data_IF_510796782242
#
_entry.id   IF_510796782242
#
_cell.length_a   1.000
_cell.length_b   1.000
_cell.length_c   1.000
_cell.angle_alpha   90.00
_cell.angle_beta   90.00
_cell.angle_gamma   90.00
#
_symmetry.space_group_name_H-M   'P 1'
#
loop_
_entity.id
_entity.type
_entity.pdbx_description
1 polymer ?
#
# COMPACT_ATOMS: atom_id res chain seq x y z
N UNK A 1 -26.83 6.51 1.85
CA UNK A 1 -25.67 4.66 2.05
C UNK A 1 -24.97 5.81 0.91
N UNK A 2 -23.39 5.01 1.04
CA UNK A 2 -22.12 5.27 -0.36
C UNK A 2 -22.58 4.01 -1.29
N UNK A 3 -22.16 3.89 -1.84
CA UNK A 3 -21.77 2.95 -3.05
C UNK A 3 -20.85 2.56 -3.67
N UNK A 4 -20.55 1.41 -3.23
CA UNK A 4 -18.26 0.99 -3.64
C UNK A 4 -18.55 0.68 -5.14
N UNK A 5 -17.83 0.91 -5.62
CA UNK A 5 -17.23 0.57 -6.95
C UNK A 5 -16.21 -0.44 -7.47
N UNK A 6 -16.64 -1.47 -8.19
CA UNK A 6 -15.97 -2.38 -8.65
C UNK A 6 -14.97 -2.08 -9.49
N UNK A 7 -13.99 -2.18 -9.93
CA UNK A 7 -12.77 -2.03 -10.29
C UNK A 7 -11.87 -2.86 -11.09
N UNK A 8 -11.84 -3.45 -12.50
CA UNK A 8 -10.85 -4.12 -13.42
C UNK A 8 -9.62 -3.67 -13.69
N UNK A 9 -8.72 -4.70 -13.38
CA UNK A 9 -7.23 -4.26 -13.48
C UNK A 9 -6.19 -5.03 -14.76
N UNK A 10 -5.48 -4.17 -15.38
CA UNK A 10 -4.92 -5.23 -15.83
C UNK A 10 -2.79 -5.11 -15.64
N UNK A 11 -2.58 -6.44 -15.73
CA UNK A 11 -1.22 -6.10 -14.97
C UNK A 11 -0.40 -5.98 -16.24
N UNK A 12 0.98 -5.53 -15.90
CA UNK A 12 1.88 -5.19 -16.47
C UNK A 12 2.91 -5.61 -15.67
N UNK A 13 3.96 -6.94 -16.51
CA UNK A 13 4.94 -7.68 -16.13
C UNK A 13 5.69 -7.21 -15.31
N UNK A 14 6.26 -7.69 -14.05
CA UNK A 14 7.59 -7.17 -13.28
C UNK A 14 8.35 -7.85 -13.36
N UNK A 15 9.70 -7.00 -13.87
CA UNK A 15 11.29 -7.31 -13.64
C UNK A 15 12.19 -6.55 -13.23
N UNK A 16 12.27 -6.33 -12.00
CA UNK A 16 13.04 -5.53 -11.42
C UNK A 16 13.43 -5.94 -9.45
N UNK A 17 14.23 -6.80 -9.59
CA UNK A 17 14.86 -7.60 -8.54
C UNK A 17 16.18 -7.23 -8.28
N UNK A 18 16.50 -6.58 -7.66
CA UNK A 18 18.08 -6.45 -6.67
C UNK A 18 18.15 -6.85 -5.51
N UNK A 19 19.21 -7.01 -4.88
CA UNK A 19 19.66 -7.00 -3.68
C UNK A 19 20.44 -6.01 -3.38
N UNK A 20 20.67 -5.22 -2.01
CA UNK A 20 21.68 -4.40 -1.79
C UNK A 20 23.19 -4.81 -1.63
N UNK A 21 24.27 -4.61 -2.01
CA UNK A 21 25.69 -4.63 -1.93
C UNK A 21 26.11 -4.22 -0.50
N UNK A 22 26.73 -4.40 0.33
CA UNK A 22 27.72 -3.68 1.50
C UNK A 22 28.99 -3.51 1.07
N UNK A 23 29.67 -2.74 0.62
CA UNK A 23 30.94 -2.65 0.55
C UNK A 23 31.69 -1.32 1.29
N UNK A 24 33.20 -1.50 1.87
CA UNK A 24 33.77 -0.73 2.14
C UNK A 24 34.75 0.42 1.08
N UNK A 25 34.35 1.56 1.11
CA UNK A 25 35.32 2.41 0.17
C UNK A 25 36.18 2.29 0.01
N UNK A 26 37.44 2.33 -0.77
CA UNK A 26 38.92 2.28 -0.87
C UNK A 26 39.13 3.70 -0.07
N UNK A 27 40.11 3.44 1.14
CA UNK A 27 40.88 3.95 2.11
C UNK A 27 41.76 5.12 1.45
N UNK A 28 42.18 5.14 -0.23
CA UNK A 28 42.68 5.60 -1.09
C UNK A 28 41.58 6.24 -1.95
N UNK A 29 40.87 6.66 -1.27
CA UNK A 29 39.64 7.24 -2.38
C UNK A 29 39.78 8.51 -2.16
N UNK A 30 40.62 9.43 -3.14
CA UNK A 30 41.10 10.83 -3.60
C UNK A 30 39.47 11.08 -3.81
N UNK A 31 38.36 11.36 -4.00
CA UNK A 31 37.18 11.76 -4.13
C UNK A 31 36.09 11.17 -3.48
N UNK A 32 35.22 11.57 -2.67
CA UNK A 32 34.21 11.59 -1.87
C UNK A 32 33.00 10.72 -2.95
N UNK A 33 32.64 10.25 -2.60
CA UNK A 33 31.48 10.03 -3.27
C UNK A 33 29.93 10.69 -2.75
N UNK A 34 29.06 10.90 -3.59
CA UNK A 34 27.77 11.81 -2.50
C UNK A 34 26.68 10.42 -2.66
N UNK A 35 25.85 10.18 -1.45
CA UNK A 35 25.04 9.33 -0.77
C UNK A 35 23.91 9.87 -1.60
N UNK A 36 22.72 9.24 -2.55
CA UNK A 36 21.73 9.47 -3.29
C UNK A 36 20.40 9.66 -2.67
N UNK A 37 20.69 9.51 -1.54
CA UNK A 37 19.35 10.24 -0.60
C UNK A 37 19.59 11.08 0.70
N UNK A 38 20.88 11.40 0.95
CA UNK A 38 21.06 12.33 2.05
C UNK A 38 21.88 13.32 1.20
N UNK A 39 22.42 13.04 0.36
CA UNK A 39 23.38 13.96 -0.70
C UNK A 39 24.53 14.09 0.22
N UNK A 40 25.05 13.96 1.36
CA UNK A 40 25.98 14.08 1.89
C UNK A 40 27.81 13.54 1.32
N UNK A 41 28.61 13.55 1.85
CA UNK A 41 29.61 12.56 1.16
C UNK A 41 30.33 10.99 1.79
N UNK A 42 30.79 10.53 1.18
CA UNK A 42 31.16 8.93 1.62
C UNK A 42 32.26 8.96 1.10
N UNK A 43 33.24 9.15 1.95
CA UNK A 43 34.64 8.97 2.32
C UNK A 43 35.44 8.06 1.77
N UNK A 44 36.76 8.03 1.72
CA UNK A 44 37.47 6.39 1.97
C UNK A 44 37.44 5.89 3.29
N UNK A 45 37.13 4.51 3.20
CA UNK A 45 37.11 3.68 4.35
C UNK A 45 35.46 3.47 4.80
N UNK A 46 34.59 4.21 4.88
CA UNK A 46 33.32 4.48 4.64
C UNK A 46 32.19 3.22 4.28
N UNK A 47 31.60 2.67 5.53
CA UNK A 47 30.42 1.71 4.40
C UNK A 47 29.93 2.44 3.64
N UNK A 48 29.00 1.93 2.57
CA UNK A 48 28.16 2.33 1.61
C UNK A 48 27.68 0.77 1.10
N UNK A 49 27.01 1.24 0.71
CA UNK A 49 25.33 0.70 0.12
C UNK A 49 25.63 0.67 -1.89
N UNK A 50 25.74 -0.36 -2.76
CA UNK A 50 25.88 -0.11 -3.75
C UNK A 50 24.50 -0.96 -4.50
N UNK A 51 23.47 -0.50 -5.48
CA UNK A 51 22.47 -0.89 -5.66
C UNK A 51 22.44 -1.11 -7.01
N UNK A 52 23.38 -2.26 -7.39
CA UNK A 52 23.08 -2.72 -9.10
C UNK A 52 22.35 -2.32 -10.20
N UNK A 53 20.50 -2.56 -9.69
CA UNK A 53 19.52 -2.20 -10.31
C UNK A 53 19.36 -0.64 -10.22
N UNK A 54 20.22 0.38 -9.78
CA UNK A 54 20.23 1.99 -9.95
C UNK A 54 21.06 2.31 -11.01
N UNK A 55 22.28 1.42 -11.27
CA UNK A 55 23.01 2.00 -11.84
C UNK A 55 24.61 2.03 -11.14
N UNK A 56 25.94 1.98 -11.83
CA UNK A 56 26.62 1.77 -11.31
C UNK A 56 27.65 2.45 -10.75
N UNK A 57 26.96 3.70 -10.06
CA UNK A 57 27.46 4.74 -9.68
C UNK A 57 26.80 5.54 -8.29
N UNK A 58 25.78 4.70 -7.83
CA UNK A 58 24.75 4.81 -7.17
C UNK A 58 25.63 4.64 -5.60
N UNK A 59 25.56 5.32 -4.67
CA UNK A 59 25.90 4.81 -3.22
C UNK A 59 24.49 5.74 -2.26
N UNK A 60 25.15 4.62 -1.24
CA UNK A 60 23.79 5.29 0.17
C UNK A 60 24.72 4.70 1.50
N UNK A 61 24.53 5.64 2.31
CA UNK A 61 25.21 5.23 3.88
C UNK A 61 24.05 4.05 4.11
N UNK A 62 24.23 3.08 4.98
CA UNK A 62 23.67 1.63 5.06
C UNK A 62 21.81 2.22 6.07
N UNK A 63 22.33 3.60 6.20
CA UNK A 63 20.88 4.01 7.31
C UNK A 63 19.85 4.68 6.18
N UNK A 64 20.92 4.95 5.01
CA UNK A 64 19.74 6.05 3.95
C UNK A 64 19.25 5.32 2.44
N UNK A 65 19.64 3.71 2.72
CA UNK A 65 19.26 2.65 1.73
C UNK A 65 18.17 2.41 2.23
N UNK A 66 16.75 3.11 2.26
CA UNK A 66 15.56 2.70 2.81
C UNK A 66 14.55 3.09 1.81
N UNK A 67 13.31 2.27 2.01
CA UNK A 67 12.26 2.43 1.11
C UNK A 67 11.18 4.09 1.12
N UNK A 68 10.85 4.51 0.22
CA UNK A 68 10.87 6.20 0.45
C UNK A 68 9.66 6.23 0.65
N UNK A 69 8.60 5.37 0.92
CA UNK A 69 7.03 5.35 1.97
C UNK A 69 7.26 4.78 2.97
N UNK A 70 7.88 3.70 3.79
CA UNK A 70 8.06 3.80 5.18
C UNK A 70 8.85 3.35 5.46
N UNK A 71 10.15 3.77 4.93
CA UNK A 71 11.49 4.49 5.66
C UNK A 71 12.22 2.81 6.04
N UNK A 72 11.94 1.22 5.77
CA UNK A 72 12.30 0.68 6.22
C UNK A 72 13.57 0.80 5.56
N UNK A 73 14.27 -0.12 6.19
CA UNK A 73 15.90 -0.28 5.97
C UNK A 73 16.20 -1.93 4.70
N UNK A 74 16.19 -1.52 3.57
CA UNK A 74 16.55 -3.01 2.33
C UNK A 74 17.81 -2.88 2.44
N UNK A 75 18.63 -3.10 3.22
CA UNK A 75 20.22 -3.31 3.07
C UNK A 75 20.45 -5.06 2.56
N UNK A 76 19.47 -5.64 3.73
CA UNK A 76 19.48 -6.96 3.52
C UNK A 76 17.78 -7.59 3.15
N UNK A 77 17.13 -6.60 2.62
CA UNK A 77 16.04 -7.27 1.68
C UNK A 77 16.37 -6.80 0.17
N UNK A 78 15.25 -7.74 -0.60
CA UNK A 78 14.98 -7.31 -1.87
C UNK A 78 14.35 -5.86 -1.87
N UNK A 79 14.71 -4.70 -2.91
CA UNK A 79 14.27 -3.51 -2.88
C UNK A 79 14.19 -3.58 -4.45
N UNK A 80 13.08 -2.36 -5.20
CA UNK A 80 13.18 -2.08 -6.11
C UNK A 80 13.23 -0.86 -6.56
N UNK A 81 13.33 -0.77 -7.41
CA UNK A 81 14.22 0.66 -7.88
C UNK A 81 13.37 1.23 -9.38
N UNK A 82 12.52 2.32 -9.25
CA UNK A 82 11.94 2.68 -10.21
C UNK A 82 11.49 4.39 -10.41
N UNK A 83 12.22 5.17 -11.16
CA UNK A 83 11.93 6.72 -10.89
C UNK A 83 13.04 7.57 -10.00
N UNK A 84 14.02 7.03 -9.75
CA UNK A 84 14.94 7.64 -8.75
C UNK A 84 14.68 6.99 -7.44
N UNK A 85 13.82 6.52 -7.15
CA UNK A 85 13.15 6.04 -5.99
C UNK A 85 13.62 4.58 -5.33
N UNK A 86 13.51 4.55 -4.30
CA UNK A 86 13.91 3.40 -3.70
C UNK A 86 12.37 2.22 -3.13
N UNK A 87 12.18 1.23 -2.99
CA UNK A 87 10.91 0.98 -2.50
C UNK A 87 10.79 -1.09 -2.01
N UNK A 88 10.42 -0.91 -1.02
CA UNK A 88 10.39 -2.42 -0.23
C UNK A 88 9.09 -3.45 -1.18
N UNK A 89 9.12 -4.59 -1.45
CA UNK A 89 8.54 -5.58 -1.60
C UNK A 89 7.18 -5.19 -1.61
N UNK A 90 6.45 -4.74 -0.63
CA UNK A 90 5.15 -3.88 -0.12
C UNK A 90 5.00 -2.77 -0.82
N UNK A 91 5.53 -1.63 -0.64
CA UNK A 91 5.28 -0.79 -1.42
C UNK A 91 5.53 -0.92 -2.95
N UNK A 92 6.72 -1.83 -3.22
CA UNK A 92 6.57 -1.96 -5.12
C UNK A 92 5.40 -2.64 -5.47
N UNK A 93 4.70 -3.69 -4.77
CA UNK A 93 3.90 -4.29 -5.58
C UNK A 93 2.41 -3.31 -5.57
N UNK A 94 2.31 -2.59 -4.19
CA UNK A 94 1.06 -1.63 -4.25
C UNK A 94 1.14 -0.49 -5.91
N UNK A 95 2.01 0.10 -6.15
CA UNK A 95 2.09 0.38 -7.19
C UNK A 95 1.65 -0.17 -8.77
N UNK A 96 2.07 -2.09 -8.57
CA UNK A 96 0.74 -2.71 -9.55
C UNK A 96 -0.35 -3.02 -9.30
N UNK A 97 -0.60 -3.45 -8.29
CA UNK A 97 -2.07 -4.23 -7.62
C UNK A 97 -2.03 -3.63 -6.34
N UNK A 98 -3.62 -3.25 -5.81
CA UNK A 98 -3.97 -2.94 -4.35
C UNK A 98 -3.86 -3.83 -3.40
N UNK A 99 -4.07 -3.38 -2.63
CA UNK A 99 -3.55 -4.14 -1.41
C UNK A 99 -4.98 -4.21 -0.46
N UNK A 100 -5.61 -5.43 0.09
CA UNK A 100 -6.69 -5.34 0.61
C UNK A 100 -6.75 -4.44 2.04
N UNK A 101 -7.44 -3.59 2.28
CA UNK A 101 -7.82 -3.03 3.97
C UNK A 101 -8.35 -4.18 4.66
N UNK A 102 -8.92 -5.49 4.37
CA UNK A 102 -9.15 -5.75 5.11
C UNK A 102 -8.11 -7.20 5.93
N UNK A 103 -7.23 -7.87 5.08
CA UNK A 103 -6.48 -8.79 5.48
C UNK A 103 -4.86 -8.47 4.99
N UNK A 104 -5.26 -6.98 4.76
CA UNK A 104 -3.39 -7.08 4.11
C UNK A 104 -3.03 -7.71 3.16
N UNK A 105 -3.20 -8.30 2.25
CA UNK A 105 -3.03 -8.91 1.08
C UNK A 105 -2.77 -8.25 -0.13
N UNK A 106 -1.99 -8.76 -1.35
CA UNK A 106 -2.27 -8.21 -2.77
C UNK A 106 -3.16 -8.58 -3.06
N UNK A 107 -4.45 -7.75 -3.74
CA UNK A 107 -5.58 -8.25 -4.40
C UNK A 107 -5.26 -8.40 -6.00
N UNK A 108 -4.85 -9.92 -5.94
CA UNK A 108 -4.11 -10.42 -7.49
C UNK A 108 -5.63 -10.74 -8.47
N UNK A 109 -6.30 -10.51 -8.03
CA UNK A 109 -7.56 -11.08 -8.68
C UNK A 109 -7.48 -9.50 -9.55
N UNK A 110 -8.45 -10.04 -10.68
CA UNK A 110 -8.80 -8.90 -11.86
C UNK A 110 -10.01 -7.79 -11.20
N UNK A 111 -10.36 -8.34 -10.24
CA UNK A 111 -11.73 -7.75 -9.71
C UNK A 111 -11.54 -7.32 -8.22
N UNK A 112 -11.75 -5.80 -7.37
CA UNK A 112 -11.99 -5.36 -6.82
C UNK A 112 -12.91 -4.54 -6.35
N UNK A 113 -13.25 -4.06 -4.81
CA UNK A 113 -14.28 -2.90 -4.56
C UNK A 113 -13.14 -1.78 -4.07
N UNK A 114 -13.34 -0.77 -4.67
CA UNK A 114 -13.11 0.33 -4.03
C UNK A 114 -14.30 1.28 -2.77
N UNK A 115 -14.09 1.61 -1.53
CA UNK A 115 -14.95 1.97 -0.91
C UNK A 115 -13.32 2.65 0.70
N UNK A 116 -14.51 4.03 0.73
CA UNK A 116 -13.53 4.93 1.74
C UNK A 116 -12.20 5.59 0.99
N UNK A 117 -11.66 5.69 -0.01
CA UNK A 117 -10.24 5.54 -0.48
C UNK A 117 -9.45 4.10 -0.33
N UNK A 118 -9.81 2.83 0.02
CA UNK A 118 -9.34 1.74 0.23
C UNK A 118 -9.58 0.77 -0.90
N UNK A 119 -8.70 -0.19 -1.08
CA UNK A 119 -9.22 -1.39 -1.95
C UNK A 119 -9.71 -2.47 -0.93
N UNK A 120 -10.00 -3.49 -1.74
CA UNK A 120 -11.06 -4.67 -0.92
C UNK A 120 -10.84 -5.90 -1.85
N UNK A 121 -10.85 -7.07 -1.54
CA UNK A 121 -11.41 -8.22 -1.96
C UNK A 121 -12.65 -8.30 -1.91
N UNK A 122 -13.58 -8.74 -2.96
CA UNK A 122 -14.80 -8.72 -2.88
C UNK A 122 -15.39 -9.43 -1.68
N UNK A 123 -14.96 -10.50 -1.69
CA UNK A 123 -15.66 -11.37 -0.86
C UNK A 123 -15.00 -10.58 1.36
N UNK A 124 -14.35 -9.78 0.88
CA UNK A 124 -13.93 -8.99 2.28
C UNK A 124 -14.64 -7.58 2.63
N UNK A 125 -14.73 -7.22 1.66
CA UNK A 125 -15.65 -6.25 1.59
C UNK A 125 -17.39 -6.76 1.78
N UNK A 126 -17.98 -6.48 2.70
CA UNK A 126 -18.95 -7.59 3.39
C UNK A 126 -19.90 -7.16 4.09
N UNK A 127 -20.97 -7.23 4.56
CA UNK A 127 -21.79 -6.70 5.39
C UNK A 127 -21.16 -7.17 6.57
N UNK A 128 -21.22 -6.52 7.95
CA UNK A 128 -20.49 -6.62 9.18
C UNK A 128 -21.75 -7.94 9.60
N UNK A 129 -22.79 -7.64 9.65
CA UNK A 129 -24.01 -8.25 10.68
C UNK A 129 -24.07 -9.29 9.41
N UNK A 130 -24.30 -9.51 8.22
CA UNK A 130 -24.84 -10.83 7.36
C UNK A 130 -23.75 -11.40 6.29
N UNK A 131 -23.08 -10.84 6.54
CA UNK A 131 -21.22 -11.22 5.66
C UNK A 131 -21.81 -11.21 4.03
N UNK A 132 -23.33 -10.30 3.57
CA UNK A 132 -23.39 -9.84 2.21
C UNK A 132 -22.18 -9.33 1.66
N UNK A 133 -21.64 -9.57 0.79
CA UNK A 133 -20.78 -8.73 -0.40
C UNK A 133 -21.60 -7.88 -0.37
N UNK A 134 -20.96 -6.39 -0.59
CA UNK A 134 -21.13 -4.74 -0.50
C UNK A 134 -20.44 -4.49 -1.66
N UNK A 135 -19.60 -4.64 -3.14
CA UNK A 135 -19.06 -4.62 -3.59
C UNK A 135 -19.95 -4.05 -4.97
N UNK A 136 -20.12 -2.74 -5.50
CA UNK A 136 -20.86 -2.56 -6.17
C UNK A 136 -22.27 -1.99 -5.79
N UNK A 137 -22.37 -2.68 -4.10
CA UNK A 137 -23.96 -1.69 -3.75
C UNK A 137 -23.63 -0.62 -2.94
N UNK A 138 -24.95 -0.38 -2.17
CA UNK A 138 -25.33 0.40 -1.48
C UNK A 138 -24.39 -0.21 -0.19
N UNK A 139 -24.09 0.66 0.68
CA UNK A 139 -23.82 0.16 2.23
C UNK A 139 -23.45 1.53 2.94
N UNK A 140 -23.68 1.65 4.14
CA UNK A 140 -23.07 2.38 5.65
C UNK A 140 -22.20 2.38 6.15
N UNK A 141 -20.79 3.03 6.01
CA UNK A 141 -20.05 2.82 7.35
C UNK A 141 -20.26 3.41 8.86
N UNK A 142 -20.00 2.34 9.97
CA UNK A 142 -20.01 2.76 11.27
C UNK A 142 -19.12 2.34 11.76
N UNK A 143 -18.41 3.14 12.41
CA UNK A 143 -16.77 2.96 13.07
C UNK A 143 -16.00 1.73 12.59
N UNK A 144 -16.04 1.99 11.10
CA UNK A 144 -15.35 1.28 10.53
C UNK A 144 -15.65 -0.02 9.87
N UNK A 145 -17.03 -0.46 10.24
CA UNK A 145 -17.76 -1.67 9.25
C UNK A 145 -18.91 -1.05 8.67
N UNK A 146 -18.31 -2.15 7.06
CA UNK A 146 -19.75 -1.42 6.36
C UNK A 146 -20.57 -2.55 6.63
N UNK A 147 -22.21 -1.76 6.82
CA UNK A 147 -23.19 -2.30 7.21
C UNK A 147 -23.89 -2.05 5.19
N UNK A 148 -24.87 -3.25 4.92
CA UNK A 148 -26.22 -3.22 4.24
C UNK A 148 -26.83 -2.34 4.71
N UNK A 149 -27.97 -1.56 3.56
CA UNK A 149 -29.32 -1.31 4.04
C UNK A 149 -30.03 -1.40 5.15
N UNK A 150 -30.45 -2.29 4.68
CA UNK A 150 -31.01 -3.79 5.11
C UNK A 150 -30.95 -4.29 6.83
N UNK A 151 -29.60 -4.36 6.90
CA UNK A 151 -29.17 -4.57 8.67
C UNK A 151 -29.34 -3.43 9.00
N UNK A 152 -28.73 -2.48 8.51
CA UNK A 152 -28.37 -0.88 9.38
C UNK A 152 -29.84 -0.04 9.44
N UNK A 153 -30.57 -0.60 8.75
CA UNK A 153 -31.93 -0.15 9.50
C UNK A 153 -32.59 -0.60 10.63
N UNK A 154 -32.42 -2.44 10.16
CA UNK A 154 -33.11 -3.25 11.45
C UNK A 154 -32.18 -3.10 12.91
N UNK A 155 -30.86 -2.34 12.73
CA UNK A 155 -30.39 -2.07 14.15
C UNK A 155 -30.07 -1.03 14.92
N UNK A 156 -30.35 0.06 13.71
CA UNK A 156 -29.79 1.05 13.98
C UNK A 156 -30.88 2.73 13.65
N UNK A 157 -31.94 2.00 12.99
CA UNK A 157 -33.51 2.99 12.68
C UNK A 157 -34.43 3.19 14.25
N UNK A 158 -33.85 4.40 13.91
CA UNK A 158 -34.60 5.13 14.55
C UNK A 158 -36.08 5.06 14.81
N UNK A 159 -36.74 5.05 15.80
CA UNK A 159 -38.69 5.00 15.24
C UNK A 159 -38.98 6.31 15.32
N UNK A 160 -40.16 6.52 14.89
CA UNK A 160 -40.88 8.20 14.66
C UNK A 160 -41.56 7.75 15.83
N UNK A 161 -41.62 9.02 16.82
CA UNK A 161 -42.24 8.89 18.15
C UNK A 161 -44.08 8.91 17.67
N UNK A 162 -43.63 10.15 16.52
CA UNK A 162 -45.22 9.71 16.32
C UNK A 162 -46.02 8.68 15.76
N UNK A 163 -45.72 8.06 14.78
CA UNK A 163 -45.69 7.10 14.20
C UNK A 163 -45.52 5.57 14.14
N UNK A 164 -44.22 5.38 14.73
CA UNK A 164 -43.65 4.24 15.31
C UNK A 164 -42.90 3.78 14.05
N UNK A 165 -42.91 4.10 12.79
CA UNK A 165 -42.62 4.07 11.47
C UNK A 165 -41.17 3.94 11.78
N UNK A 166 -40.16 3.28 10.78
CA UNK A 166 -38.56 3.44 10.74
C UNK A 166 -38.15 4.69 9.49
N UNK A 167 -37.81 5.39 10.23
CA UNK A 167 -37.21 6.51 9.72
C UNK A 167 -36.06 6.19 8.40
N UNK A 168 -35.85 5.60 7.68
CA UNK A 168 -35.35 4.90 6.68
C UNK A 168 -34.01 5.91 6.20
N UNK A 169 -33.04 5.28 5.90
CA UNK A 169 -31.66 5.85 5.25
C UNK A 169 -31.79 6.57 4.20
N UNK A 170 -32.96 6.33 3.22
CA UNK A 170 -32.88 6.10 1.89
C UNK A 170 -34.01 6.91 1.49
N UNK A 171 -34.67 8.46 1.94
CA UNK A 171 -35.34 8.90 1.60
C UNK A 171 -34.32 9.70 0.94
#
# INVERSE_FOLDING_TARGET
GKKGTSTLFRTKEARILGRGTVKQMPVTLQNPSKCDSCTDSIGGGDISVVASRAGLNRFWHPNCFTCTVCNELLVDLIYFYKDGKLYCGRHNAETMKPRCSACDEIILSDECTEAEGRAWHMKHFACFECDRQLGGQRYIMREGRPYCLQCFDCMFAEYCDACGETIGVDQ
#
